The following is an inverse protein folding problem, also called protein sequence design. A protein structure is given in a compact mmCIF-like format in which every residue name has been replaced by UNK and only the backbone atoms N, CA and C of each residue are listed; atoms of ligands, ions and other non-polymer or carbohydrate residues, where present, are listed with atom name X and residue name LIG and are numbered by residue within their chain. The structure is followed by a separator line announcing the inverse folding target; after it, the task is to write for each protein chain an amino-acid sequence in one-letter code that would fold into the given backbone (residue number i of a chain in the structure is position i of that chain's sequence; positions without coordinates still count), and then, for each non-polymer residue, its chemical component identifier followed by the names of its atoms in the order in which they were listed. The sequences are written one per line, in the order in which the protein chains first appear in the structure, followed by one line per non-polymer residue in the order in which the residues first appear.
data_IF_271055492768
#
_entry.id   IF_271055492768
#
_cell.length_a   1.000
_cell.length_b   1.000
_cell.length_c   1.000
_cell.angle_alpha   90.00
_cell.angle_beta   90.00
_cell.angle_gamma   90.00
#
_symmetry.space_group_name_H-M   'P 1'
#
loop_
_entity.id
_entity.type
_entity.pdbx_description
1 polymer ?
#
# COMPACT_ATOMS: atom_id res chain seq x y z
N UNK A 1 16.61 -17.11 -44.41
CA UNK A 1 16.92 -16.95 -42.83
C UNK A 1 16.12 -16.03 -42.15
N UNK A 2 15.10 -15.93 -41.40
CA UNK A 2 14.36 -15.21 -40.97
C UNK A 2 15.27 -14.93 -39.54
N UNK A 3 15.86 -13.59 -39.14
CA UNK A 3 16.36 -13.19 -37.87
C UNK A 3 15.25 -12.79 -36.71
N UNK A 4 15.39 -13.86 -36.06
CA UNK A 4 13.92 -13.75 -34.64
C UNK A 4 15.52 -12.34 -33.86
N UNK A 5 14.44 -11.69 -33.90
CA UNK A 5 14.97 -10.53 -32.62
C UNK A 5 14.23 -10.79 -30.95
N UNK A 6 15.67 -10.89 -30.49
CA UNK A 6 15.54 -11.30 -29.23
C UNK A 6 14.30 -10.55 -27.87
N UNK A 7 13.60 -11.20 -28.07
CA UNK A 7 12.59 -10.60 -26.95
C UNK A 7 12.66 -9.13 -25.80
N UNK A 8 12.91 -8.00 -25.65
CA UNK A 8 12.69 -7.18 -24.92
C UNK A 8 13.03 -7.51 -23.45
N UNK A 9 14.05 -7.37 -22.78
CA UNK A 9 14.43 -8.01 -21.28
C UNK A 9 12.74 -7.30 -20.58
N UNK A 10 11.97 -7.79 -20.05
CA UNK A 10 11.04 -7.35 -19.07
C UNK A 10 11.90 -6.78 -17.89
N UNK A 11 11.46 -5.58 -18.24
CA UNK A 11 12.09 -4.32 -16.89
C UNK A 11 11.37 -5.16 -15.73
N UNK A 12 11.97 -5.84 -14.91
CA UNK A 12 11.33 -5.93 -13.00
C UNK A 12 10.87 -4.78 -12.78
N UNK A 13 10.24 -4.42 -12.50
CA UNK A 13 9.54 -3.48 -12.07
C UNK A 13 10.11 -3.46 -10.43
N UNK A 14 11.20 -2.59 -9.75
CA UNK A 14 11.47 -2.94 -8.71
C UNK A 14 10.66 -2.63 -7.48
N UNK A 15 9.85 -3.83 -7.04
CA UNK A 15 9.04 -4.19 -6.13
C UNK A 15 9.17 -3.88 -4.79
N UNK A 16 8.99 -2.90 -3.75
CA UNK A 16 8.96 -3.23 -2.43
C UNK A 16 7.85 -3.62 -1.53
N UNK A 17 7.48 -4.92 -0.54
CA UNK A 17 6.83 -5.27 0.22
C UNK A 17 5.99 -4.71 1.29
N UNK A 18 4.83 -3.58 1.30
CA UNK A 18 4.36 -3.16 2.37
C UNK A 18 3.32 -4.01 3.34
N UNK A 19 4.16 -4.09 4.17
CA UNK A 19 2.69 -4.81 5.22
C UNK A 19 2.34 -4.06 6.45
N UNK A 20 1.32 -3.95 6.17
CA UNK A 20 0.16 -3.06 6.84
C UNK A 20 -1.08 -3.66 8.34
N UNK A 21 -0.66 -3.71 8.79
CA UNK A 21 -1.56 -3.85 10.01
C UNK A 21 -2.47 -3.06 10.90
N UNK A 22 -3.98 -3.79 11.12
CA UNK A 22 -4.84 -2.43 11.81
C UNK A 22 -4.60 -2.82 13.68
N UNK A 23 -3.79 -2.88 14.10
CA UNK A 23 -3.52 -3.33 15.87
C UNK A 23 -4.51 -2.23 16.79
N UNK A 24 -5.84 -1.58 15.73
CA UNK A 24 -6.66 -0.40 16.99
C UNK A 24 -7.31 -1.40 17.91
N UNK A 25 -7.14 -0.46 19.23
CA UNK A 25 -7.49 -1.05 20.86
C UNK A 25 -9.39 -1.20 20.04
N UNK A 26 -10.03 -1.26 21.42
CA UNK A 26 -11.60 -1.54 21.54
C UNK A 26 -11.83 -0.34 20.80
N UNK A 27 -13.02 -0.69 20.58
CA UNK A 27 -14.23 0.98 19.75
C UNK A 27 -15.20 0.71 20.05
N UNK A 28 -16.15 1.90 20.06
CA UNK A 28 -17.59 1.79 20.79
C UNK A 28 -18.11 1.60 18.97
N UNK A 29 -17.43 1.54 17.87
CA UNK A 29 -18.19 1.09 16.73
C UNK A 29 -17.44 0.54 15.99
N UNK A 30 -17.55 -0.52 15.03
CA UNK A 30 -16.37 -1.32 14.73
C UNK A 30 -16.82 -0.42 13.65
N UNK A 31 -15.10 -0.34 12.87
CA UNK A 31 -15.03 0.49 11.64
C UNK A 31 -13.93 -0.10 11.18
N UNK A 32 -13.29 -0.73 10.48
CA UNK A 32 -12.29 -0.58 9.23
C UNK A 32 -11.09 0.20 9.56
N UNK A 33 -9.77 -0.15 9.18
CA UNK A 33 -8.88 1.01 8.61
C UNK A 33 -8.53 1.33 7.43
N UNK A 34 -9.13 2.27 6.74
CA UNK A 34 -9.11 2.70 5.46
C UNK A 34 -7.56 3.04 5.06
N UNK A 35 -6.70 2.42 4.06
CA UNK A 35 -5.20 3.21 3.74
C UNK A 35 -5.02 4.08 2.11
N UNK A 36 -5.05 4.77 2.03
CA UNK A 36 -4.44 5.07 0.80
C UNK A 36 -3.19 5.46 0.78
N UNK A 37 -2.63 5.35 -0.80
CA UNK A 37 -1.20 6.00 -0.86
C UNK A 37 -1.33 6.75 -1.73
N UNK A 38 -0.88 8.09 -2.12
CA UNK A 38 -0.59 9.16 -3.00
C UNK A 38 -2.07 9.39 -3.56
N UNK A 39 -3.26 9.54 -2.26
CA UNK A 39 -4.52 9.76 -2.66
C UNK A 39 -5.49 8.46 -3.08
N UNK A 40 -4.78 7.11 -3.67
CA UNK A 40 -5.45 6.12 -4.22
C UNK A 40 -5.36 5.60 -3.21
N UNK A 41 -7.14 4.46 -2.79
CA UNK A 41 -7.47 3.53 -1.57
C UNK A 41 -6.78 2.35 -2.01
N UNK A 42 -5.81 1.58 -1.42
CA UNK A 42 -4.77 0.41 -1.84
C UNK A 42 -5.58 -0.77 -0.81
N UNK A 43 -6.13 -0.18 0.44
CA UNK A 43 -6.65 -1.39 1.18
C UNK A 43 -7.83 -0.56 2.04
N UNK A 44 -9.02 -1.71 2.79
CA UNK A 44 -9.52 -1.69 4.08
C UNK A 44 -9.48 -2.42 5.14
N UNK A 45 -9.18 -2.62 6.09
CA UNK A 45 -8.54 -3.69 6.99
C UNK A 45 -9.41 -3.70 8.37
N UNK A 46 -9.80 -4.44 8.37
CA UNK A 46 -10.48 -5.06 9.60
C UNK A 46 -9.85 -4.93 11.15
N UNK A 47 -10.18 -4.61 12.30
CA UNK A 47 -9.54 -4.80 13.22
C UNK A 47 -8.83 -6.49 13.60
N UNK A 48 -7.92 -6.13 14.18
CA UNK A 48 -6.46 -7.46 14.21
C UNK A 48 -6.45 -8.15 13.25
N UNK A 49 -6.53 -7.12 11.89
CA UNK A 49 -6.06 -8.22 10.74
C UNK A 49 -4.79 -7.16 10.18
N UNK A 50 -4.31 -8.01 8.81
CA UNK A 50 -3.41 -7.34 8.57
C UNK A 50 -3.02 -7.76 6.79
N UNK A 51 -2.60 -6.94 6.07
CA UNK A 51 -1.79 -7.35 4.23
C UNK A 51 -0.79 -6.45 3.63
N UNK A 52 -0.50 -7.59 2.78
CA UNK A 52 0.78 -7.42 2.50
C UNK A 52 0.53 -6.69 1.05
N UNK A 53 0.94 -6.02 0.54
CA UNK A 53 0.77 -5.42 -1.01
C UNK A 53 1.91 -5.07 -1.22
N UNK A 54 2.34 -5.23 -3.03
CA UNK A 54 3.61 -4.46 -3.28
C UNK A 54 3.04 -3.44 -3.86
N UNK A 55 4.26 -2.62 -3.59
CA UNK A 55 4.56 -0.97 -3.86
C UNK A 55 5.55 -0.82 -4.99
N UNK A 56 5.42 -0.07 -5.79
CA UNK A 56 6.62 0.10 -6.95
C UNK A 56 7.47 1.24 -6.24
N UNK A 57 8.50 1.03 -7.41
CA UNK A 57 9.85 2.07 -6.60
C UNK A 57 8.82 3.55 -6.61
N UNK A 58 9.78 4.33 -5.89
CA UNK A 58 9.33 5.73 -6.00
C UNK A 58 8.75 6.23 -4.70
N UNK A 59 8.36 7.26 -4.96
CA UNK A 59 7.30 8.33 -3.52
C UNK A 59 6.37 7.89 -3.20
N UNK A 60 5.99 7.06 -1.74
CA UNK A 60 4.62 6.40 -1.21
C UNK A 60 3.99 7.71 0.06
N UNK A 61 2.77 8.47 0.35
CA UNK A 61 2.01 9.34 1.16
C UNK A 61 1.19 8.18 1.49
N UNK A 62 1.66 7.48 2.30
CA UNK A 62 0.20 6.39 2.75
C UNK A 62 -0.30 7.27 4.10
N UNK A 63 -1.52 7.63 3.69
CA UNK A 63 -2.93 8.01 4.72
C UNK A 63 -3.81 6.85 4.81
N UNK A 64 -3.66 6.94 6.43
CA UNK A 64 -5.21 5.91 7.26
C UNK A 64 -5.74 6.80 7.63
N UNK A 65 -7.35 6.60 7.02
CA UNK A 65 -8.32 7.08 7.42
C UNK A 65 -8.97 7.31 8.80
N UNK A 66 -9.21 6.30 9.42
CA UNK A 66 -9.53 6.10 10.72
C UNK A 66 -9.73 7.51 12.04
N UNK A 67 -9.23 8.42 11.74
CA UNK A 67 -10.00 9.78 12.55
C UNK A 67 -9.79 10.73 11.47
N UNK A 68 -11.29 11.16 11.25
CA UNK A 68 -11.51 12.54 10.39
C UNK A 68 -10.71 13.83 10.72
N UNK A 69 -10.00 14.00 11.33
CA UNK A 69 -8.66 14.93 11.85
C UNK A 69 -7.07 14.68 12.35
N UNK A 70 -7.07 12.95 11.69
CA UNK A 70 -5.47 12.08 11.64
C UNK A 70 -4.61 13.01 11.07
N UNK A 71 -4.22 13.45 11.09
CA UNK A 71 -2.70 13.51 10.21
C UNK A 71 -1.76 12.70 10.36
N UNK A 72 -2.08 11.53 10.49
CA UNK A 72 -1.41 10.34 10.55
C UNK A 72 -0.78 9.98 8.48
N UNK A 73 0.41 10.99 8.33
CA UNK A 73 1.25 10.57 6.89
C UNK A 73 2.09 9.49 7.03
N UNK A 74 2.57 8.43 6.06
CA UNK A 74 3.50 8.55 6.43
C UNK A 74 4.51 8.14 5.33
N UNK A 75 5.41 8.45 5.14
CA UNK A 75 6.39 8.75 3.89
C UNK A 75 7.21 7.81 3.77
N UNK A 76 7.26 6.92 2.45
CA UNK A 76 8.38 5.64 1.95
C UNK A 76 9.60 6.24 0.64
N UNK A 77 10.63 6.48 0.03
CA UNK A 77 11.15 6.39 -1.11
C UNK A 77 11.16 4.61 -1.34
N UNK A 78 10.84 4.01 -2.00
CA UNK A 78 10.70 2.76 -2.08
C UNK A 78 11.91 2.55 -3.59
#
# INVERSE_FOLDING_TARGET
MSAETPPAPEEVAESATLVVMNISGPTLVSSNQDISDNGSEIASLPRLTYKTLPIGAGHHEFRFKAFPQGKRVATLEA
#
